data_IF_598856822092
#
_entry.id   IF_598856822092
#
_cell.length_a   1.000
_cell.length_b   1.000
_cell.length_c   1.000
_cell.angle_alpha   90.00
_cell.angle_beta   90.00
_cell.angle_gamma   90.00
#
_symmetry.space_group_name_H-M   'P 1'
#
loop_
_entity.id
_entity.type
_entity.pdbx_description
1 polymer ?
#
# COMPACT_ATOMS: atom_id res chain seq x y z
N UNK A 1 -27.52 14.64 -17.67
CA UNK A 1 -26.46 13.71 -16.83
C UNK A 1 -25.50 13.04 -17.61
N UNK A 2 -24.65 13.66 -18.20
CA UNK A 2 -23.58 12.71 -19.16
C UNK A 2 -23.17 11.75 -17.99
N UNK A 3 -22.72 10.00 -18.84
CA UNK A 3 -22.16 9.04 -18.25
C UNK A 3 -20.68 9.50 -17.41
N UNK A 4 -20.31 10.55 -17.78
CA UNK A 4 -19.08 11.16 -16.88
C UNK A 4 -19.36 11.38 -15.46
N UNK A 5 -20.81 12.05 -15.20
CA UNK A 5 -20.87 12.56 -14.02
C UNK A 5 -21.36 11.31 -12.82
N UNK A 6 -21.85 10.29 -13.84
CA UNK A 6 -22.09 9.35 -12.86
C UNK A 6 -21.36 8.38 -12.53
N UNK A 7 -20.39 8.42 -13.57
CA UNK A 7 -18.93 7.26 -12.74
C UNK A 7 -17.87 8.27 -11.75
N UNK A 8 -17.97 9.79 -11.78
CA UNK A 8 -17.25 10.57 -10.74
C UNK A 8 -17.79 10.13 -9.26
N UNK A 9 -19.21 10.73 -9.60
CA UNK A 9 -20.18 10.39 -8.14
C UNK A 9 -20.14 8.66 -8.00
N UNK A 10 -20.38 7.74 -8.58
CA UNK A 10 -19.86 6.39 -8.14
C UNK A 10 -18.78 5.68 -7.78
N UNK A 11 -17.52 6.91 -8.18
CA UNK A 11 -16.13 6.83 -7.30
C UNK A 11 -16.49 7.14 -6.01
N UNK A 12 -16.47 8.50 -6.45
CA UNK A 12 -16.66 9.35 -4.73
C UNK A 12 -17.15 8.13 -3.74
N UNK A 13 -18.43 8.23 -4.15
CA UNK A 13 -19.06 7.32 -3.20
C UNK A 13 -18.91 6.08 -3.09
N UNK A 14 -18.24 5.16 -3.78
CA UNK A 14 -17.62 3.79 -3.62
C UNK A 14 -16.33 4.00 -2.50
N UNK A 15 -15.53 4.86 -3.29
CA UNK A 15 -14.09 5.15 -2.60
C UNK A 15 -13.80 5.58 -1.05
N UNK A 16 -14.84 6.24 -0.51
CA UNK A 16 -15.76 6.89 0.86
C UNK A 16 -15.86 6.06 1.78
N UNK A 17 -17.01 5.00 1.08
CA UNK A 17 -17.53 3.74 1.79
C UNK A 17 -16.46 3.07 2.08
N UNK A 18 -15.29 3.08 1.84
CA UNK A 18 -14.36 2.01 2.28
C UNK A 18 -13.90 2.28 3.16
N UNK A 19 -13.88 3.23 3.50
CA UNK A 19 -13.24 4.00 5.16
C UNK A 19 -14.62 4.16 6.25
N UNK A 20 -15.63 4.03 5.36
CA UNK A 20 -16.84 4.10 6.66
C UNK A 20 -16.99 2.39 7.38
N UNK A 21 -16.47 1.33 6.43
CA UNK A 21 -16.39 0.29 6.98
C UNK A 21 -15.36 -0.03 8.11
N UNK A 22 -15.33 -0.14 9.25
CA UNK A 22 -14.67 -0.30 10.40
C UNK A 22 -13.74 -2.11 10.01
N UNK A 23 -14.16 -2.94 9.58
CA UNK A 23 -13.68 -3.94 9.32
C UNK A 23 -13.00 -3.85 8.19
N UNK A 24 -12.98 -3.70 7.17
CA UNK A 24 -12.13 -3.28 5.76
C UNK A 24 -10.81 -2.49 6.34
N UNK A 25 -11.28 -1.11 7.36
CA UNK A 25 -9.92 -0.66 7.87
C UNK A 25 -8.99 -1.43 8.54
N UNK A 26 -9.81 -2.46 9.77
CA UNK A 26 -8.93 -3.18 10.39
C UNK A 26 -8.29 -4.34 10.10
N UNK A 27 -9.11 -4.76 8.67
CA UNK A 27 -7.96 -5.82 7.33
C UNK A 27 -6.80 -5.37 6.75
N UNK A 28 -7.19 -3.61 6.48
CA UNK A 28 -5.76 -3.02 5.77
C UNK A 28 -4.70 -2.77 6.85
N UNK A 29 -5.04 -2.67 7.93
CA UNK A 29 -4.09 -2.43 9.31
C UNK A 29 -3.38 -3.71 9.07
N UNK A 30 -3.84 -5.13 9.44
CA UNK A 30 -3.35 -6.20 9.98
C UNK A 30 -2.29 -6.49 8.79
N UNK A 31 -2.91 -6.19 7.18
CA UNK A 31 -2.21 -6.37 5.61
C UNK A 31 -0.97 -5.39 5.82
N UNK A 32 -1.03 -4.25 6.19
CA UNK A 32 0.00 -2.99 6.38
C UNK A 32 1.17 -3.88 7.42
N UNK A 33 0.96 -4.32 8.64
CA UNK A 33 1.52 -4.69 9.73
C UNK A 33 1.91 -5.78 9.20
N UNK A 34 1.62 -6.41 8.65
CA UNK A 34 1.96 -7.85 7.87
C UNK A 34 3.21 -7.77 6.47
N UNK A 35 3.02 -6.90 5.71
CA UNK A 35 3.76 -6.58 4.47
C UNK A 35 5.32 -5.95 5.69
N UNK A 36 5.10 -5.13 6.71
CA UNK A 36 6.56 -4.20 7.19
C UNK A 36 6.62 -5.47 8.05
N UNK A 37 6.21 -6.67 8.65
CA UNK A 37 7.61 -7.57 9.34
C UNK A 37 7.62 -8.68 8.48
N UNK A 38 7.04 -8.94 7.24
CA UNK A 38 7.63 -9.52 6.31
C UNK A 38 9.04 -8.90 5.29
N UNK A 39 8.79 -7.77 5.76
CA UNK A 39 9.81 -6.38 4.71
C UNK A 39 11.36 -7.07 5.91
N UNK A 40 11.15 -6.71 7.06
CA UNK A 40 11.95 -6.80 8.20
C UNK A 40 12.33 -8.01 8.30
N UNK A 41 11.64 -9.09 8.56
CA UNK A 41 12.21 -10.72 8.07
C UNK A 41 13.40 -10.99 6.84
N UNK A 42 12.72 -10.45 5.76
CA UNK A 42 13.61 -10.39 4.27
C UNK A 42 14.72 -9.60 4.61
N UNK A 43 15.26 -8.20 5.13
CA UNK A 43 16.05 -7.33 5.58
C UNK A 43 16.72 -8.43 6.20
N UNK A 44 16.59 -9.18 7.39
CA UNK A 44 17.45 -9.67 8.56
C UNK A 44 17.72 -11.32 7.80
N UNK A 45 17.48 -11.53 7.10
CA UNK A 45 17.96 -12.96 6.49
C UNK A 45 18.47 -12.50 5.04
N UNK A 46 18.54 -11.33 4.53
CA UNK A 46 19.37 -11.09 3.29
C UNK A 46 20.95 -10.39 3.25
N UNK A 47 21.64 -11.41 2.87
CA UNK A 47 22.99 -10.74 2.90
C UNK A 47 23.76 -9.88 2.68
N UNK A 48 24.47 -9.46 3.92
CA UNK A 48 24.60 -7.53 4.43
C UNK A 48 25.34 -7.17 3.07
N UNK A 49 25.93 -7.64 2.29
CA UNK A 49 26.65 -7.47 1.30
C UNK A 49 25.83 -6.28 0.21
N UNK A 50 24.66 -7.39 -0.10
CA UNK A 50 24.21 -6.89 -0.93
C UNK A 50 22.58 -5.75 -0.53
N UNK A 51 22.95 -4.13 -0.45
CA UNK A 51 22.10 -3.19 0.45
C UNK A 51 20.18 -4.13 0.25
N UNK A 52 20.42 -4.67 1.89
CA UNK A 52 19.27 -5.39 2.68
C UNK A 52 17.88 -4.54 2.73
N UNK A 53 17.94 -3.34 2.78
CA UNK A 53 17.00 -2.24 3.07
C UNK A 53 16.62 -2.24 1.89
N UNK A 54 16.80 -2.06 0.65
CA UNK A 54 16.04 -2.03 -0.51
C UNK A 54 15.18 -3.38 -0.71
N UNK A 55 16.25 -4.33 -0.87
CA UNK A 55 15.11 -5.62 -0.85
C UNK A 55 14.22 -6.14 0.10
N UNK A 56 13.86 -5.61 1.31
CA UNK A 56 13.36 -5.83 2.25
C UNK A 56 11.58 -4.59 2.13
N UNK A 57 11.98 -3.54 1.62
CA UNK A 57 11.32 -2.70 0.72
C UNK A 57 10.03 -3.62 -0.24
N UNK A 58 11.30 -3.99 -1.20
CA UNK A 58 10.33 -4.71 -2.45
C UNK A 58 9.89 -5.84 -2.32
N UNK A 59 10.61 -6.78 -1.01
CA UNK A 59 9.70 -7.51 -0.93
C UNK A 59 8.12 -7.73 0.16
N UNK A 60 8.18 -6.06 0.98
CA UNK A 60 6.96 -5.71 1.35
C UNK A 60 6.08 -5.47 0.48
N UNK A 61 6.63 -4.66 -0.76
CA UNK A 61 5.76 -4.19 -2.06
C UNK A 61 4.92 -5.20 -2.62
N UNK A 62 5.77 -6.44 -2.98
CA UNK A 62 5.72 -7.72 -3.42
C UNK A 62 4.62 -8.51 -2.94
N UNK A 63 4.45 -8.30 -1.58
CA UNK A 63 3.52 -9.58 -0.67
C UNK A 63 2.01 -8.62 -0.60
N UNK A 64 2.36 -6.89 -0.63
CA UNK A 64 0.98 -6.46 -0.74
C UNK A 64 0.24 -6.41 -2.42
N UNK A 65 1.18 -6.14 -3.23
CA UNK A 65 0.92 -6.50 -4.55
C UNK A 65 0.04 -7.44 -4.88
N UNK A 66 0.72 -9.13 -4.57
CA UNK A 66 0.15 -10.25 -4.86
C UNK A 66 -0.73 -10.40 -3.56
N UNK A 67 -0.91 -10.08 -2.60
CA UNK A 67 -2.63 -9.86 -2.18
C UNK A 67 -3.37 -9.10 -2.82
N UNK A 68 -3.11 -7.62 -3.12
CA UNK A 68 -4.24 -7.00 -4.00
C UNK A 68 -4.45 -7.73 -5.11
N UNK A 69 -3.47 -8.56 -5.96
CA UNK A 69 -3.77 -9.19 -7.23
C UNK A 69 -5.05 -10.44 -6.87
N UNK A 70 -4.56 -10.61 -5.75
CA UNK A 70 -5.48 -12.17 -5.25
C UNK A 70 -7.13 -11.36 -5.25
N UNK A 71 -7.59 -10.29 -5.25
CA UNK A 71 -8.63 -9.70 -5.32
C UNK A 71 -9.05 -9.32 -3.61
N UNK A 72 -8.05 -8.87 -2.61
CA UNK A 72 -8.35 -8.76 -1.18
C UNK A 72 -8.52 -6.67 -2.06
N UNK A 73 -9.72 -6.22 -1.78
CA UNK A 73 -10.07 -4.85 -1.86
C UNK A 73 -9.52 -4.05 -0.78
N UNK A 74 -9.26 -4.58 0.67
CA UNK A 74 -8.50 -4.16 1.60
C UNK A 74 -6.59 -3.79 0.89
N UNK A 75 -6.38 -4.62 0.41
CA UNK A 75 -5.01 -4.69 0.19
C UNK A 75 -4.63 -3.70 -1.05
N UNK A 76 -5.71 -3.30 -1.92
CA UNK A 76 -5.37 -2.10 -2.76
C UNK A 76 -4.92 -0.88 -2.06
N UNK A 77 -5.70 -0.88 -1.19
CA UNK A 77 -6.17 0.48 -0.31
C UNK A 77 -4.58 0.43 0.39
N UNK A 78 -4.19 -0.64 0.80
CA UNK A 78 -2.87 -0.52 1.47
C UNK A 78 -2.05 0.01 0.63
N UNK A 79 -1.78 -0.66 -0.70
CA UNK A 79 -1.07 -0.48 -1.76
C UNK A 79 -0.88 0.97 -2.21
N UNK A 80 -2.20 1.34 -2.51
CA UNK A 80 -2.53 3.22 -2.59
C UNK A 80 -2.07 3.65 -1.81
N UNK A 81 -1.71 3.12 -0.07
CA UNK A 81 -0.95 4.12 1.29
C UNK A 81 0.44 4.30 0.70
N UNK A 82 0.46 3.07 0.38
CA UNK A 82 2.64 2.82 0.53
C UNK A 82 3.17 3.92 -1.02
N UNK A 83 2.30 3.71 -1.96
CA UNK A 83 2.97 4.29 -3.15
C UNK A 83 2.40 5.96 -2.50
N UNK A 84 1.60 6.19 -2.10
CA UNK A 84 1.61 7.72 -1.39
C UNK A 84 2.20 8.09 -0.41
N UNK A 85 3.01 7.14 0.54
CA UNK A 85 3.91 7.36 1.36
C UNK A 85 5.31 7.35 0.66
N UNK A 86 5.69 6.48 -0.01
CA UNK A 86 6.55 6.83 -1.08
C UNK A 86 7.12 7.78 -1.97
N UNK A 87 5.80 8.35 -2.69
CA UNK A 87 5.84 9.77 -3.47
C UNK A 87 5.88 10.82 -2.40
N UNK A 88 5.24 10.92 -1.53
CA UNK A 88 5.36 11.88 -0.17
C UNK A 88 7.04 11.75 0.44
N UNK A 89 7.92 10.60 0.40
CA UNK A 89 9.14 10.74 1.02
C UNK A 89 10.30 10.95 -0.17
N UNK A 90 9.92 10.78 -1.29
CA UNK A 90 10.73 10.85 -2.70
C UNK A 90 10.51 13.06 -2.76
N UNK A 91 9.59 13.07 -2.57
CA UNK A 91 8.97 14.35 -2.60
C UNK A 91 10.11 15.23 -1.44
N UNK A 92 9.65 14.97 -0.22
CA UNK A 92 10.76 14.72 1.08
C UNK A 92 12.05 14.94 0.73
N UNK A 93 12.74 14.04 0.72
CA UNK A 93 14.16 13.70 -0.08
C UNK A 93 14.59 15.20 -1.55
N UNK A 94 13.47 15.51 -2.32
CA UNK A 94 13.69 16.49 -3.21
C UNK A 94 13.73 17.92 -2.29
N UNK A 95 12.95 18.32 -1.44
CA UNK A 95 13.24 19.54 -0.83
C UNK A 95 14.28 19.52 0.26
N UNK A 96 14.24 18.87 0.96
CA UNK A 96 15.51 18.59 1.07
C UNK A 96 17.17 18.34 1.28
N UNK A 97 16.96 17.94 0.03
CA UNK A 97 18.89 17.49 -0.71
C UNK A 97 19.17 18.95 -1.36
#
# INVERSE_FOLDING_TARGET
>A
MTVGSLLVVALDAGWWSIFGDSRQLGAATLIAIAAVVFGVIVQRFWPRSMQPVLFGWLAALGFVAVLAYAGVASAGVVLWLFIAMSVLLGILALVFN
#
